data_IF_502667416969
#
_entry.id   IF_502667416969
#
_cell.length_a   1.000
_cell.length_b   1.000
_cell.length_c   1.000
_cell.angle_alpha   90.00
_cell.angle_beta   90.00
_cell.angle_gamma   90.00
#
_symmetry.space_group_name_H-M   'P 1'
#
loop_
_entity.id
_entity.type
_entity.pdbx_description
1 polymer ?
#
# COMPACT_ATOMS: atom_id res chain seq x y z
N UNK A 1 -58.11 47.50 -8.40
CA UNK A 1 -57.33 46.16 -9.22
C UNK A 1 -56.18 46.36 -10.01
N UNK A 2 -55.31 45.53 -10.08
CA UNK A 2 -54.79 44.69 -9.65
C UNK A 2 -52.83 45.31 -9.66
N UNK A 3 -51.97 44.43 -9.05
CA UNK A 3 -51.83 43.62 -8.15
C UNK A 3 -50.51 43.88 -8.08
N UNK A 4 -49.82 43.96 -6.59
CA UNK A 4 -48.26 44.05 -6.33
C UNK A 4 -48.05 42.30 -6.67
N UNK A 5 -46.73 42.39 -7.40
CA UNK A 5 -46.01 40.67 -7.39
C UNK A 5 -44.79 41.34 -6.71
N UNK A 6 -44.29 40.48 -5.46
CA UNK A 6 -43.30 40.40 -5.05
C UNK A 6 -42.23 38.86 -5.99
N UNK A 7 -41.12 38.74 -6.05
CA UNK A 7 -39.88 37.77 -6.01
C UNK A 7 -38.67 38.46 -5.25
N UNK A 8 -38.27 38.57 -4.47
CA UNK A 8 -36.90 38.67 -3.56
C UNK A 8 -36.63 37.20 -4.12
N UNK A 9 -36.04 37.09 -5.34
CA UNK A 9 -34.94 35.44 -5.27
C UNK A 9 -33.73 36.07 -3.71
N UNK A 10 -33.54 35.13 -2.84
CA UNK A 10 -32.33 35.11 -2.12
C UNK A 10 -31.93 33.74 -2.63
N UNK A 11 -30.76 34.80 -3.03
CA UNK A 11 -29.80 33.27 -3.97
C UNK A 11 -28.89 32.94 -2.63
N UNK A 12 -29.42 31.26 -2.35
CA UNK A 12 -28.54 30.75 -1.51
C UNK A 12 -27.82 30.04 -2.09
N UNK A 13 -26.33 30.77 -2.08
CA UNK A 13 -24.77 30.30 -1.94
C UNK A 13 -24.97 29.25 -1.23
N UNK A 14 -25.18 27.89 -1.76
CA UNK A 14 -24.27 26.64 -1.14
C UNK A 14 -22.70 26.75 -1.06
N UNK A 15 -22.28 27.29 -0.03
CA UNK A 15 -20.26 27.23 0.27
C UNK A 15 -20.03 25.93 0.05
N UNK A 16 -20.22 25.20 -0.63
CA UNK A 16 -18.90 23.87 -0.85
C UNK A 16 -17.89 23.81 -0.62
N UNK A 17 -17.40 24.16 0.59
CA UNK A 17 -16.65 23.74 1.71
C UNK A 17 -15.77 22.44 1.10
N UNK A 18 -15.34 22.03 0.05
CA UNK A 18 -14.60 20.95 -0.08
C UNK A 18 -13.48 20.92 0.81
N UNK A 19 -13.60 19.83 1.92
CA UNK A 19 -12.52 19.69 2.97
C UNK A 19 -11.25 18.89 2.04
N UNK A 20 -10.44 19.05 1.65
CA UNK A 20 -9.35 18.50 1.18
C UNK A 20 -8.86 18.42 2.52
N UNK A 21 -8.96 17.29 3.44
CA UNK A 21 -8.02 16.76 4.21
C UNK A 21 -7.24 15.66 3.05
N UNK A 22 -5.31 16.44 3.70
CA UNK A 22 -4.50 15.38 2.91
C UNK A 22 -4.72 14.08 3.67
N UNK A 23 -5.09 13.19 2.27
CA UNK A 23 -4.76 11.59 2.36
C UNK A 23 -3.52 11.10 3.38
N UNK A 24 -4.07 10.67 4.53
CA UNK A 24 -2.55 9.85 4.90
C UNK A 24 -2.82 8.77 4.79
N UNK A 25 -3.64 7.98 3.73
CA UNK A 25 -3.19 6.30 3.51
C UNK A 25 -1.73 6.61 2.57
N UNK A 26 -1.05 6.28 3.05
CA UNK A 26 0.13 5.66 3.13
C UNK A 26 0.32 4.63 1.63
N UNK A 27 -0.85 3.93 1.36
CA UNK A 27 -0.97 3.15 0.34
C UNK A 27 -1.15 3.98 -1.42
N UNK A 28 -1.92 4.96 -0.70
CA UNK A 28 -2.19 6.19 -1.79
C UNK A 28 -1.08 7.11 -2.26
N UNK A 29 -0.05 6.81 -1.23
CA UNK A 29 1.10 7.85 -1.49
C UNK A 29 2.31 7.09 -1.56
N UNK A 30 2.29 5.80 -1.28
CA UNK A 30 3.43 5.30 -1.48
C UNK A 30 4.18 5.12 -2.77
N UNK A 31 5.67 4.86 -3.13
CA UNK A 31 6.20 4.65 -4.67
C UNK A 31 5.26 3.40 -4.67
N UNK A 32 4.99 3.34 -6.20
CA UNK A 32 5.02 2.38 -7.07
C UNK A 32 5.83 1.21 -6.94
N UNK A 33 5.54 -0.01 -6.77
CA UNK A 33 6.31 -0.95 -6.52
C UNK A 33 7.21 -0.96 -7.44
N UNK A 34 8.82 -1.77 -7.88
CA UNK A 34 9.93 -2.09 -8.77
C UNK A 34 9.95 -3.36 -8.60
N UNK A 35 9.60 -4.14 -9.56
CA UNK A 35 9.59 -5.58 -9.65
C UNK A 35 11.28 -5.74 -10.14
N UNK A 36 11.46 -6.57 -9.54
CA UNK A 36 13.18 -7.26 -9.78
C UNK A 36 13.29 -8.45 -10.71
N UNK A 37 14.05 -8.36 -11.53
CA UNK A 37 14.26 -9.27 -12.35
C UNK A 37 15.97 -10.23 -12.62
N UNK A 38 16.33 -11.08 -12.16
CA UNK A 38 17.49 -11.32 -11.85
C UNK A 38 18.30 -10.94 -13.42
N UNK A 39 19.34 -10.18 -13.07
CA UNK A 39 20.65 -9.96 -14.04
C UNK A 39 20.89 -11.41 -14.48
N UNK A 40 21.21 -11.69 -15.81
CA UNK A 40 22.01 -12.59 -16.74
C UNK A 40 22.83 -12.50 -17.09
N UNK A 41 23.92 -13.28 -17.91
CA UNK A 41 24.91 -13.03 -18.53
C UNK A 41 24.20 -13.22 -20.23
N UNK A 42 23.82 -13.67 -20.80
CA UNK A 42 22.55 -13.27 -21.78
C UNK A 42 21.83 -12.12 -22.38
N UNK A 43 21.66 -11.00 -21.45
CA UNK A 43 21.57 -10.06 -21.19
C UNK A 43 20.16 -9.58 -21.49
N UNK A 44 19.04 -11.09 -21.38
CA UNK A 44 17.36 -11.55 -21.20
C UNK A 44 16.88 -10.28 -20.87
N UNK A 45 17.50 -10.47 -19.16
CA UNK A 45 17.00 -9.01 -17.85
C UNK A 45 16.74 -7.50 -18.51
N UNK A 46 17.75 -7.08 -19.18
CA UNK A 46 18.26 -5.95 -19.99
C UNK A 46 17.06 -5.70 -21.18
N UNK A 47 16.92 -6.87 -21.77
CA UNK A 47 16.03 -6.72 -23.10
C UNK A 47 14.62 -6.94 -22.22
N UNK A 48 13.90 -7.58 -21.19
CA UNK A 48 13.08 -7.50 -20.79
C UNK A 48 12.72 -5.80 -19.95
N UNK A 49 13.51 -5.51 -19.72
CA UNK A 49 13.57 -4.08 -19.38
C UNK A 49 13.05 -3.04 -19.98
N UNK A 50 13.84 -3.27 -21.15
CA UNK A 50 13.36 -2.14 -22.43
C UNK A 50 11.88 -2.66 -22.79
N UNK A 51 11.96 -3.71 -23.41
CA UNK A 51 10.37 -4.08 -23.62
C UNK A 51 8.80 -3.56 -22.73
N UNK A 52 9.55 -3.93 -21.40
CA UNK A 52 8.18 -3.60 -20.25
C UNK A 52 8.21 -1.68 -20.35
N UNK A 53 9.60 -1.09 -20.61
CA UNK A 53 9.46 0.30 -20.34
C UNK A 53 8.77 0.92 -21.94
N UNK A 54 8.95 0.52 -23.19
CA UNK A 54 8.47 0.69 -23.87
C UNK A 54 6.91 0.27 -24.17
N UNK A 55 6.26 -0.70 -23.39
CA UNK A 55 5.12 -1.27 -23.52
C UNK A 55 4.32 -0.55 -22.17
N UNK A 56 4.41 -0.24 -21.34
CA UNK A 56 4.11 -0.13 -20.52
C UNK A 56 5.11 0.92 -19.35
N UNK A 57 4.42 2.12 -19.73
CA UNK A 57 5.43 2.84 -18.78
C UNK A 57 4.73 2.73 -17.08
N UNK A 58 3.95 2.19 -16.72
CA UNK A 58 3.37 2.05 -15.56
C UNK A 58 4.13 1.19 -14.56
N UNK A 59 4.90 0.16 -15.24
CA UNK A 59 5.37 -0.93 -14.59
C UNK A 59 6.70 -0.70 -14.24
N UNK A 60 7.11 -0.16 -12.84
CA UNK A 60 8.14 -0.12 -12.22
C UNK A 60 8.87 -1.58 -12.42
N UNK A 61 10.48 -1.43 -13.28
CA UNK A 61 10.86 -2.99 -13.48
C UNK A 61 12.93 -2.64 -13.64
N UNK A 62 13.86 -3.78 -12.79
CA UNK A 62 15.00 -3.16 -12.38
C UNK A 62 15.45 -4.49 -12.52
N UNK A 63 16.86 -4.76 -12.67
CA UNK A 63 17.55 -5.64 -12.72
C UNK A 63 18.61 -5.46 -11.10
N UNK A 64 18.62 -4.46 -10.38
CA UNK A 64 19.86 -3.66 -9.58
C UNK A 64 19.89 -4.41 -8.46
N UNK A 65 18.80 -5.48 -7.97
CA UNK A 65 18.19 -5.87 -6.49
C UNK A 65 18.77 -7.49 -7.03
N UNK A 66 18.85 -8.42 -8.10
CA UNK A 66 19.46 -9.54 -8.39
C UNK A 66 19.68 -9.85 -9.66
N UNK A 67 20.61 -10.66 -9.08
CA UNK A 67 21.49 -11.40 -10.50
C UNK A 67 21.64 -12.87 -10.35
N UNK A 68 21.98 -13.63 -11.40
CA UNK A 68 21.91 -14.91 -11.47
C UNK A 68 23.77 -15.21 -11.28
N UNK A 69 23.92 -16.44 -10.67
CA UNK A 69 25.50 -16.96 -10.69
C UNK A 69 25.70 -17.63 -12.37
N UNK A 70 26.61 -17.96 -12.12
CA UNK A 70 26.54 -19.16 -13.45
C UNK A 70 26.73 -20.72 -13.56
N UNK A 71 26.26 -20.82 -12.24
CA UNK A 71 25.16 -21.72 -12.22
C UNK A 71 23.42 -21.55 -12.32
N UNK A 72 23.07 -20.13 -12.65
CA UNK A 72 22.02 -20.06 -12.69
C UNK A 72 21.25 -19.94 -10.98
N UNK A 73 21.24 -19.85 -10.27
CA UNK A 73 21.39 -19.94 -9.10
C UNK A 73 21.33 -17.54 -8.52
N UNK A 74 20.01 -17.51 -7.93
CA UNK A 74 19.56 -16.24 -7.57
C UNK A 74 20.72 -15.97 -6.45
N UNK A 75 20.87 -14.73 -6.62
CA UNK A 75 21.59 -13.84 -5.77
C UNK A 75 20.93 -12.29 -5.60
N UNK A 76 21.00 -12.04 -4.23
CA UNK A 76 19.91 -10.74 -4.04
C UNK A 76 21.29 -9.83 -3.82
N UNK A 77 21.12 -9.08 -4.31
CA UNK A 77 22.09 -7.65 -4.31
C UNK A 77 21.64 -7.05 -3.08
N UNK A 78 20.74 -6.95 -2.39
CA UNK A 78 20.37 -6.30 -1.21
C UNK A 78 19.32 -7.12 -1.04
N UNK A 79 18.48 -6.30 -0.07
CA UNK A 79 16.55 -6.40 0.44
C UNK A 79 15.93 -5.96 -0.04
N UNK A 80 14.70 -6.64 -0.68
CA UNK A 80 14.07 -6.16 -1.68
C UNK A 80 13.15 -5.17 -0.78
N UNK A 81 13.02 -3.83 -2.14
CA UNK A 81 11.94 -2.66 -1.48
C UNK A 81 10.73 -3.54 -0.99
N UNK A 82 10.59 -2.34 0.45
CA UNK A 82 9.25 -3.01 1.23
C UNK A 82 9.39 -4.23 2.06
N UNK A 83 10.41 -4.89 2.36
CA UNK A 83 10.42 -6.25 3.25
C UNK A 83 10.16 -5.76 4.58
N UNK A 84 10.09 -4.71 5.03
CA UNK A 84 9.23 -4.55 6.44
C UNK A 84 7.79 -3.87 6.05
N UNK A 85 6.75 -4.27 5.63
CA UNK A 85 5.66 -4.16 6.38
C UNK A 85 5.59 -4.33 7.75
N UNK A 86 5.06 -3.42 8.48
CA UNK A 86 5.28 -3.16 9.57
C UNK A 86 3.93 -4.26 10.38
N UNK A 87 4.40 -5.37 10.48
CA UNK A 87 4.02 -6.40 11.05
C UNK A 87 2.95 -6.42 12.39
N UNK A 88 3.25 -5.42 13.05
CA UNK A 88 2.67 -5.08 14.58
C UNK A 88 1.70 -3.54 13.77
N UNK A 89 -0.08 -3.82 14.32
CA UNK A 89 -0.12 -4.13 15.98
C UNK A 89 -1.60 -5.77 15.34
N UNK A 90 -1.30 -6.57 14.52
CA UNK A 90 -2.46 -7.89 14.40
C UNK A 90 -1.75 -8.43 15.16
N UNK A 91 -0.51 -9.03 16.06
CA UNK A 91 -0.20 -9.87 17.33
C UNK A 91 -0.67 -9.15 18.96
N UNK A 92 -1.34 -8.30 18.60
CA UNK A 92 -1.92 -7.74 19.81
C UNK A 92 -3.40 -8.11 20.27
N UNK A 93 -4.00 -9.04 19.54
CA UNK A 93 -5.10 -9.41 19.73
C UNK A 93 -5.05 -11.07 20.22
N UNK A 94 -4.61 -11.18 20.74
CA UNK A 94 -4.69 -12.90 21.39
C UNK A 94 -3.91 -12.44 22.91
N UNK A 95 -4.93 -12.11 23.63
CA UNK A 95 -5.30 -12.66 24.98
C UNK A 95 -7.12 -11.98 25.50
N UNK A 96 -7.25 -13.00 25.00
CA UNK A 96 -9.18 -13.40 25.89
C UNK A 96 -9.12 -13.42 27.16
N UNK A 97 -9.82 -12.48 27.92
CA UNK A 97 -10.29 -12.31 29.15
C UNK A 97 -11.11 -13.28 29.64
N UNK A 98 -11.13 -14.15 30.72
CA UNK A 98 -11.89 -14.81 31.89
C UNK A 98 -11.98 -16.23 31.50
N UNK A 99 -11.61 -17.49 32.30
CA UNK A 99 -12.47 -18.41 32.87
C UNK A 99 -12.12 -18.53 34.19
N UNK A 100 -13.07 -17.72 35.30
CA UNK A 100 -13.64 -18.77 35.82
C UNK A 100 -12.87 -19.08 37.31
N UNK A 101 -12.14 -18.67 38.07
CA UNK A 101 -12.75 -19.17 39.47
C UNK A 101 -12.83 -20.86 39.42
N UNK A 102 -11.71 -21.80 40.29
CA UNK A 102 -12.15 -22.65 40.76
C UNK A 102 -11.05 -22.76 41.81
N UNK A 103 -11.83 -22.33 43.57
CA UNK A 103 -11.03 -22.95 44.79
C UNK A 103 -11.03 -24.28 45.00
N UNK A 104 -10.22 -24.96 45.45
CA UNK A 104 -10.06 -26.36 45.83
C UNK A 104 -10.35 -25.86 47.79
N UNK A 105 -11.71 -26.29 48.02
CA UNK A 105 -11.78 -26.90 49.24
C UNK A 105 -10.75 -28.15 49.72
N UNK A 106 -10.48 -28.22 51.01
CA UNK A 106 -10.22 -28.84 52.08
C UNK A 106 -9.98 -30.44 51.55
N UNK A 107 -8.88 -31.35 51.72
CA UNK A 107 -8.51 -32.47 52.48
C UNK A 107 -7.00 -32.42 53.16
N UNK A 108 -7.45 -32.71 54.39
CA UNK A 108 -6.19 -32.94 55.41
C UNK A 108 -5.82 -32.65 56.53
#
# INVERSE_FOLDING_TARGET
LTAQTGSRGKDMGVSTKIFQSPCQDETLTSNPPVLWIPKDELGVAEDEIVHTRETYNSIGISCDGASLNAQGKLILGGQPPDWRLNLSPLLSLTQAPDAASRSPEAIG
#
